data_IF_124630138752
#
_entry.id   IF_124630138752
#
_cell.length_a   1.000
_cell.length_b   1.000
_cell.length_c   1.000
_cell.angle_alpha   90.00
_cell.angle_beta   90.00
_cell.angle_gamma   90.00
#
_symmetry.space_group_name_H-M   'P 1'
#
loop_
_entity.id
_entity.type
_entity.pdbx_description
1 polymer ?
#
# COMPACT_ATOMS: atom_id res chain seq x y z
N UNK A 1 24.49 30.62 10.60
CA UNK A 1 23.30 31.72 10.68
C UNK A 1 21.77 29.78 10.80
N UNK A 2 21.28 30.57 12.06
CA UNK A 2 20.30 29.91 12.12
C UNK A 2 18.60 30.25 12.05
N UNK A 3 17.79 29.46 10.87
CA UNK A 3 16.64 30.11 10.87
C UNK A 3 15.63 28.97 11.16
N UNK A 4 14.91 29.25 12.08
CA UNK A 4 13.76 28.75 12.84
C UNK A 4 12.42 29.04 11.92
N UNK A 5 11.35 28.00 12.05
CA UNK A 5 10.37 28.02 11.26
C UNK A 5 9.29 27.22 11.64
N UNK A 6 8.59 27.44 12.59
CA UNK A 6 6.89 27.03 12.57
C UNK A 6 6.37 26.44 12.65
N UNK A 7 5.81 25.90 13.71
CA UNK A 7 4.76 24.58 13.51
C UNK A 7 3.83 25.12 13.78
N UNK A 8 2.59 24.49 12.64
CA UNK A 8 0.85 24.64 13.05
C UNK A 8 0.15 23.32 13.12
N UNK A 9 -0.56 23.42 14.47
CA UNK A 9 -1.40 22.98 14.88
C UNK A 9 -2.62 22.77 14.34
N UNK A 10 -2.74 21.31 14.47
CA UNK A 10 -4.50 21.04 13.84
C UNK A 10 -4.74 19.90 15.12
N UNK A 11 -6.31 20.94 16.08
CA UNK A 11 -6.50 20.25 17.17
C UNK A 11 -7.38 19.12 16.15
N UNK A 12 -8.09 17.92 16.59
CA UNK A 12 -8.97 17.15 16.78
C UNK A 12 -9.42 16.44 17.34
N UNK A 13 -9.73 16.69 19.20
CA UNK A 13 -10.17 16.13 19.84
C UNK A 13 -11.92 15.79 19.47
N UNK A 14 -11.60 14.21 19.71
CA UNK A 14 -12.76 13.31 19.22
C UNK A 14 -13.62 12.57 19.99
N UNK A 15 -13.87 12.64 21.12
CA UNK A 15 -14.50 11.39 22.82
C UNK A 15 -14.82 10.01 21.54
N UNK A 16 -14.32 9.08 22.87
CA UNK A 16 -14.36 7.76 22.57
C UNK A 16 -16.42 7.50 23.33
N UNK A 17 -17.15 7.19 22.68
CA UNK A 17 -18.14 6.92 23.60
C UNK A 17 -18.63 5.62 22.93
N UNK A 18 -18.38 4.70 23.96
CA UNK A 18 -18.66 3.14 23.93
C UNK A 18 -20.26 2.90 24.02
N UNK A 19 -20.73 2.37 23.37
CA UNK A 19 -22.21 1.53 23.41
C UNK A 19 -22.76 -0.18 23.24
N UNK A 20 -22.35 -0.33 23.87
CA UNK A 20 -23.10 -1.82 24.27
C UNK A 20 -24.17 -2.04 23.49
N UNK A 21 -24.58 -2.99 22.83
CA UNK A 21 -25.73 -3.90 22.96
C UNK A 21 -25.73 -5.32 23.16
N UNK A 22 -25.54 -5.38 24.49
CA UNK A 22 -26.37 -6.98 25.07
C UNK A 22 -27.08 -6.68 24.47
N UNK A 23 -27.10 -7.60 23.37
CA UNK A 23 -28.87 -8.79 23.10
C UNK A 23 -28.60 -9.39 23.58
N UNK A 24 -29.74 -9.71 24.45
CA UNK A 24 -30.45 -10.88 24.84
C UNK A 24 -30.48 -11.89 24.09
N UNK A 25 -30.13 -13.16 24.82
CA UNK A 25 -30.84 -14.43 24.24
C UNK A 25 -32.23 -14.69 24.24
N UNK A 26 -32.99 -14.92 23.86
CA UNK A 26 -34.22 -16.11 24.06
C UNK A 26 -33.81 -17.29 23.34
N UNK A 27 -33.75 -18.51 24.08
CA UNK A 27 -33.48 -19.71 24.04
C UNK A 27 -34.91 -20.18 23.00
N UNK A 28 -34.44 -20.76 22.39
CA UNK A 28 -35.90 -21.75 21.78
C UNK A 28 -34.65 -22.45 20.30
N UNK A 29 -34.63 -23.62 20.98
CA UNK A 29 -34.00 -25.27 20.55
C UNK A 29 -35.74 -26.22 20.23
N UNK A 30 -35.43 -27.04 19.09
CA UNK A 30 -34.53 -27.09 17.95
C UNK A 30 -35.27 -27.57 16.61
N UNK A 31 -35.07 -27.79 15.37
CA UNK A 31 -35.49 -28.60 14.98
C UNK A 31 -34.77 -27.88 13.07
N UNK A 32 -34.14 -29.10 12.66
CA UNK A 32 -33.69 -28.79 11.35
C UNK A 32 -32.69 -28.67 10.57
N UNK A 33 -31.47 -29.88 11.20
CA UNK A 33 -30.00 -30.01 10.84
C UNK A 33 -30.51 -30.81 9.41
N UNK A 34 -29.90 -30.43 8.22
CA UNK A 34 -28.82 -30.85 7.42
C UNK A 34 -27.51 -30.48 7.76
N UNK A 35 -26.37 -30.77 7.96
CA UNK A 35 -25.20 -29.96 7.98
C UNK A 35 -25.13 -30.23 6.14
N UNK A 36 -25.12 -28.68 6.02
CA UNK A 36 -24.35 -28.37 4.97
C UNK A 36 -23.67 -26.60 5.66
N UNK A 37 -22.38 -26.73 6.49
CA UNK A 37 -21.61 -25.82 6.78
C UNK A 37 -20.60 -25.47 5.80
N UNK A 38 -21.46 -24.56 5.09
CA UNK A 38 -20.58 -23.60 3.94
C UNK A 38 -20.34 -22.43 4.45
N UNK A 39 -18.99 -22.99 5.16
CA UNK A 39 -18.01 -21.32 5.71
C UNK A 39 -18.13 -20.42 5.26
N UNK A 40 -18.86 -19.24 5.56
CA UNK A 40 -18.84 -17.89 4.77
C UNK A 40 -17.26 -17.84 3.95
N UNK A 41 -17.41 -17.99 2.42
CA UNK A 41 -16.42 -17.99 1.63
C UNK A 41 -16.54 -16.29 2.03
N UNK A 42 -15.59 -15.61 2.41
CA UNK A 42 -15.61 -14.08 2.66
C UNK A 42 -15.28 -13.71 1.26
N UNK A 43 -16.19 -13.08 0.96
CA UNK A 43 -16.43 -11.85 -0.74
C UNK A 43 -14.64 -12.38 -1.27
N UNK A 44 -14.41 -12.81 -1.88
CA UNK A 44 -13.44 -12.56 -2.65
C UNK A 44 -13.16 -11.01 -2.43
N UNK A 45 -12.17 -10.17 -1.50
CA UNK A 45 -11.44 -9.34 -1.89
C UNK A 45 -10.98 -9.15 -3.21
N UNK A 46 -11.47 -7.77 -3.46
CA UNK A 46 -10.49 -7.78 -4.68
C UNK A 46 -8.97 -7.76 -4.47
N UNK A 47 -8.80 -9.26 -4.75
CA UNK A 47 -7.36 -8.91 -3.66
C UNK A 47 -6.53 -8.65 -5.29
N UNK A 48 -5.85 -7.41 -4.99
CA UNK A 48 -5.34 -6.92 -5.96
C UNK A 48 -3.83 -7.73 -5.36
N UNK A 49 -3.35 -8.08 -6.84
CA UNK A 49 -2.06 -9.32 -6.62
C UNK A 49 -1.20 -8.58 -5.95
N UNK A 50 -0.33 -8.29 -4.98
CA UNK A 50 0.78 -7.43 -4.47
C UNK A 50 1.72 -7.53 -5.33
N UNK A 51 1.79 -9.04 -6.06
CA UNK A 51 2.84 -8.62 -7.10
C UNK A 51 2.62 -8.49 -8.38
N UNK A 52 1.86 -8.15 -8.62
CA UNK A 52 1.05 -7.46 -9.97
C UNK A 52 1.43 -6.10 -9.51
N UNK A 53 1.10 -5.81 -8.45
CA UNK A 53 1.16 -4.73 -8.26
C UNK A 53 2.84 -4.12 -8.27
N UNK A 54 3.53 -4.75 -7.69
CA UNK A 54 5.81 -4.41 -7.65
C UNK A 54 5.37 -5.17 -9.46
N UNK A 55 4.84 -5.36 -9.90
CA UNK A 55 5.58 -5.85 -11.36
C UNK A 55 4.92 -4.79 -12.24
N UNK A 56 3.90 -3.98 -11.90
CA UNK A 56 3.55 -2.89 -12.93
C UNK A 56 4.50 -1.72 -12.21
N UNK A 57 4.55 -1.61 -10.69
CA UNK A 57 5.51 -0.56 -10.32
C UNK A 57 6.69 -0.63 -11.18
N UNK A 58 7.75 -1.82 -11.11
CA UNK A 58 8.76 -1.73 -12.23
C UNK A 58 8.89 -1.40 -13.40
N UNK A 59 7.57 -1.85 -13.72
CA UNK A 59 7.15 -1.47 -15.81
C UNK A 59 7.51 0.27 -15.63
N UNK A 60 7.06 0.57 -14.96
CA UNK A 60 6.80 2.41 -14.87
C UNK A 60 8.03 2.89 -14.35
N UNK A 61 8.63 2.18 -13.46
CA UNK A 61 10.23 2.64 -13.11
C UNK A 61 10.97 2.33 -14.26
N UNK A 62 10.89 1.40 -15.14
CA UNK A 62 11.89 1.21 -16.27
C UNK A 62 11.90 2.24 -17.31
N UNK A 63 10.17 2.16 -17.55
CA UNK A 63 9.75 3.28 -18.52
C UNK A 63 10.30 5.12 -18.23
N UNK A 64 10.17 5.42 -16.86
CA UNK A 64 10.51 6.39 -16.78
C UNK A 64 12.16 6.54 -17.23
N UNK A 65 13.05 5.57 -17.24
CA UNK A 65 14.03 5.46 -16.78
C UNK A 65 15.07 4.92 -18.60
N UNK A 66 14.17 4.77 -19.44
CA UNK A 66 14.13 4.29 -20.59
C UNK A 66 13.41 6.09 -21.09
N UNK A 67 12.52 6.41 -20.54
CA UNK A 67 12.30 7.91 -21.38
C UNK A 67 12.66 8.57 -20.65
N UNK A 68 13.73 9.24 -19.77
CA UNK A 68 14.45 9.94 -18.74
C UNK A 68 14.64 11.25 -19.82
N UNK A 69 15.74 11.19 -20.54
CA UNK A 69 16.08 11.71 -21.34
C UNK A 69 15.27 13.10 -22.24
N UNK A 70 14.33 12.19 -22.89
CA UNK A 70 12.74 12.58 -23.25
C UNK A 70 11.87 13.46 -22.49
N UNK A 71 11.86 12.94 -21.12
CA UNK A 71 10.87 14.28 -20.24
C UNK A 71 11.55 15.27 -19.65
N UNK A 72 10.41 16.35 -19.44
CA UNK A 72 11.12 17.26 -18.94
C UNK A 72 11.48 17.24 -17.39
N UNK A 73 11.89 18.31 -16.64
CA UNK A 73 12.23 17.73 -14.76
C UNK A 73 10.95 18.11 -14.20
N UNK A 74 9.75 18.54 -14.38
CA UNK A 74 8.68 18.69 -13.74
C UNK A 74 8.13 17.52 -14.34
N UNK A 75 7.74 16.60 -15.41
CA UNK A 75 7.48 15.47 -15.90
C UNK A 75 8.03 14.16 -14.93
N UNK A 76 9.23 14.15 -14.68
CA UNK A 76 10.07 12.93 -13.82
C UNK A 76 9.84 13.29 -12.46
N UNK A 77 9.91 15.06 -12.06
CA UNK A 77 9.20 14.86 -10.76
C UNK A 77 8.10 14.01 -10.56
N UNK A 78 6.68 14.60 -11.06
CA UNK A 78 5.95 13.87 -11.07
C UNK A 78 5.65 12.64 -11.01
N UNK A 79 6.53 11.69 -12.13
CA UNK A 79 6.36 10.42 -12.27
C UNK A 79 7.07 9.80 -10.66
N UNK A 80 7.98 10.12 -10.23
CA UNK A 80 8.96 9.55 -9.47
C UNK A 80 8.21 10.10 -7.95
N UNK A 81 7.20 11.10 -7.68
CA UNK A 81 6.37 11.17 -6.80
C UNK A 81 5.41 10.08 -6.77
N UNK A 82 4.73 10.27 -8.04
CA UNK A 82 3.61 8.56 -8.12
C UNK A 82 3.64 7.48 -7.94
N UNK A 83 5.51 7.12 -8.24
CA UNK A 83 6.17 5.94 -8.28
C UNK A 83 6.34 5.51 -6.49
N UNK A 84 6.79 6.82 -6.27
CA UNK A 84 7.14 6.31 -4.13
C UNK A 84 5.84 6.45 -3.79
N UNK A 85 4.87 6.72 -4.15
CA UNK A 85 3.72 6.58 -3.33
C UNK A 85 2.81 5.34 -3.54
N UNK A 86 2.92 4.75 -4.61
CA UNK A 86 2.63 3.82 -5.16
C UNK A 86 3.63 2.41 -4.39
N UNK A 87 5.06 2.64 -4.07
CA UNK A 87 6.05 1.91 -3.90
C UNK A 87 5.43 1.66 -2.38
N UNK A 88 5.27 2.76 -1.61
CA UNK A 88 4.77 3.03 -0.30
C UNK A 88 3.22 2.09 0.62
N UNK A 89 2.37 2.26 -1.08
CA UNK A 89 1.14 1.16 -0.52
C UNK A 89 1.62 0.21 -0.98
N UNK A 90 2.17 -0.22 -1.92
CA UNK A 90 2.28 -1.68 -2.26
C UNK A 90 3.43 -2.49 -0.95
N UNK A 91 4.24 -1.28 -0.02
CA UNK A 91 5.17 -2.23 1.05
C UNK A 91 3.80 -2.13 1.98
N UNK A 92 2.80 -1.55 1.62
CA UNK A 92 2.28 -1.60 3.31
C UNK A 92 1.23 -2.85 3.02
N UNK A 93 0.67 -2.90 1.79
CA UNK A 93 0.02 -4.35 1.63
C UNK A 93 1.18 -5.95 1.49
N UNK A 94 2.07 -5.48 1.44
CA UNK A 94 3.11 -6.53 1.85
C UNK A 94 3.52 -6.97 3.07
N UNK A 95 3.01 -5.49 4.08
CA UNK A 95 3.50 -6.24 5.27
C UNK A 95 2.25 -6.53 5.65
N UNK A 96 1.26 -6.61 5.54
CA UNK A 96 0.15 -7.28 5.80
C UNK A 96 -0.36 -8.72 4.71
N UNK A 97 0.72 -9.53 4.15
CA UNK A 97 0.94 -10.46 3.51
C UNK A 97 1.00 -11.60 4.48
N UNK A 98 0.67 -12.59 4.34
CA UNK A 98 0.88 -14.16 5.31
C UNK A 98 1.99 -13.92 4.88
N UNK A 99 3.17 -14.68 5.64
CA UNK A 99 4.73 -14.95 6.14
C UNK A 99 5.35 -15.98 4.99
N UNK A 100 4.45 -16.42 4.28
CA UNK A 100 4.81 -17.31 3.24
C UNK A 100 5.06 -16.72 2.04
N UNK A 101 4.25 -15.80 1.71
CA UNK A 101 4.24 -14.63 0.33
C UNK A 101 5.49 -13.91 0.84
N UNK A 102 4.88 -13.20 1.97
CA UNK A 102 5.71 -11.91 2.00
C UNK A 102 7.11 -12.02 1.45
N UNK A 103 8.21 -13.28 1.34
CA UNK A 103 9.69 -12.95 1.16
C UNK A 103 9.32 -13.01 -0.26
N UNK A 104 8.90 -13.20 -1.16
CA UNK A 104 8.34 -13.45 -2.55
C UNK A 104 8.41 -11.87 -3.01
N UNK A 105 7.30 -11.15 -2.92
CA UNK A 105 6.93 -10.05 -3.33
C UNK A 105 7.86 -8.64 -2.76
N UNK A 106 8.37 -9.06 -1.22
CA UNK A 106 9.30 -7.85 -1.00
C UNK A 106 10.78 -8.17 -1.68
N UNK A 107 10.89 -9.27 -2.30
CA UNK A 107 12.12 -9.38 -2.93
C UNK A 107 11.87 -8.53 -4.82
N UNK A 108 10.61 -8.93 -4.75
CA UNK A 108 10.48 -7.51 -6.34
C UNK A 108 10.44 -6.50 -5.78
N UNK A 109 9.86 -6.13 -4.73
CA UNK A 109 9.80 -5.07 -4.01
C UNK A 109 10.96 -3.85 -3.91
N UNK A 110 11.95 -4.81 -3.55
CA UNK A 110 13.56 -4.57 -3.05
C UNK A 110 13.71 -4.39 -4.25
N UNK A 111 13.59 -4.88 -5.76
CA UNK A 111 14.54 -4.86 -7.02
C UNK A 111 13.69 -3.01 -7.73
N UNK A 112 12.60 -2.92 -7.76
CA UNK A 112 11.78 -1.83 -7.97
C UNK A 112 12.43 -0.17 -6.77
N UNK A 113 12.62 -0.57 -5.45
CA UNK A 113 13.25 -0.07 -4.83
C UNK A 113 14.96 0.54 -5.40
N UNK A 114 15.69 -0.11 -5.44
CA UNK A 114 16.76 -0.36 -6.26
C UNK A 114 16.84 0.48 -7.77
N UNK A 115 16.13 0.07 -8.54
CA UNK A 115 15.66 0.94 -9.81
C UNK A 115 15.50 2.41 -9.50
N UNK A 116 14.71 2.52 -8.94
CA UNK A 116 13.98 3.80 -8.17
C UNK A 116 15.04 4.53 -7.67
N UNK A 117 15.83 3.87 -6.84
CA UNK A 117 16.94 4.64 -6.27
C UNK A 117 18.39 5.11 -7.39
N UNK A 118 18.40 4.36 -8.16
CA UNK A 118 19.27 4.84 -9.59
C UNK A 118 18.76 5.42 -10.47
N UNK A 119 17.62 5.92 -10.51
CA UNK A 119 16.91 6.86 -10.79
C UNK A 119 16.81 8.50 -10.59
N UNK A 120 16.74 8.37 -9.07
CA UNK A 120 16.85 9.47 -8.29
C UNK A 120 18.00 9.52 -7.92
N UNK A 121 19.62 9.02 -7.76
CA UNK A 121 21.00 9.14 -8.25
C UNK A 121 21.29 9.66 -9.52
N UNK A 122 20.44 9.47 -10.71
CA UNK A 122 20.61 10.12 -12.04
C UNK A 122 20.00 11.55 -11.89
N UNK A 123 18.87 11.72 -11.50
CA UNK A 123 18.09 13.03 -10.87
C UNK A 123 19.21 14.24 -10.42
N UNK A 124 19.79 13.34 -9.12
CA UNK A 124 20.96 14.40 -7.99
C UNK A 124 22.11 14.72 -9.26
N UNK A 125 22.63 13.71 -9.91
CA UNK A 125 23.67 13.84 -10.70
C UNK A 125 23.34 14.77 -12.75
N UNK A 126 22.31 15.04 -12.56
CA UNK A 126 21.78 15.97 -13.54
C UNK A 126 21.66 17.54 -13.22
N UNK A 127 21.91 17.59 -11.97
CA UNK A 127 21.84 18.91 -11.50
C UNK A 127 22.88 19.77 -12.05
#
# INVERSE_FOLDING_TARGET
MKITAIVATGLLAGTLMIASPVQAQPAAAPSGIPSDFRPLRPPPSLAVDPKAEVEELLRQATELDDNWDNLTPAQRNQQIAALRQQADTVQREVDNLPPNEQPEVQGMLNLVALRLAHILQRQLTSR
#
